data_IF_221072115472
#
_entry.id   IF_221072115472
#
_cell.length_a   1.000
_cell.length_b   1.000
_cell.length_c   1.000
_cell.angle_alpha   90.00
_cell.angle_beta   90.00
_cell.angle_gamma   90.00
#
_symmetry.space_group_name_H-M   'P 1'
#
loop_
_entity.id
_entity.type
_entity.pdbx_description
1 polymer ?
#
# COMPACT_ATOMS: atom_id res chain seq x y z
N UNK A 1 -16.41 20.44 -1.35
CA UNK A 1 -15.14 19.84 -1.18
C UNK A 1 -14.46 18.91 -0.01
N UNK A 2 -15.17 19.39 1.38
CA UNK A 2 -13.83 18.96 2.32
C UNK A 2 -14.95 17.48 2.90
N UNK A 3 -15.79 17.27 2.76
CA UNK A 3 -16.44 16.23 3.02
C UNK A 3 -16.44 14.71 2.33
N UNK A 4 -15.52 14.79 1.38
CA UNK A 4 -15.05 13.07 0.43
C UNK A 4 -13.83 13.05 0.87
N UNK A 5 -12.66 13.85 1.54
CA UNK A 5 -11.57 13.55 2.16
C UNK A 5 -11.19 13.76 3.82
N UNK A 6 -12.37 13.51 4.59
CA UNK A 6 -13.18 13.28 5.79
C UNK A 6 -13.17 11.91 6.14
N UNK A 7 -13.60 10.97 4.58
CA UNK A 7 -14.17 9.78 4.97
C UNK A 7 -13.18 8.31 4.64
N UNK A 8 -12.90 7.75 5.67
CA UNK A 8 -11.67 6.61 5.09
C UNK A 8 -11.47 6.07 4.45
N UNK A 9 -12.91 5.84 3.56
CA UNK A 9 -13.00 5.11 1.93
C UNK A 9 -11.67 5.39 1.18
N UNK A 10 -11.23 6.15 0.86
CA UNK A 10 -10.25 5.73 0.02
C UNK A 10 -9.08 5.32 0.49
N UNK A 11 -8.39 5.31 1.75
CA UNK A 11 -7.29 4.38 2.59
C UNK A 11 -7.79 3.17 2.63
N UNK A 12 -9.26 3.07 2.86
CA UNK A 12 -9.84 1.44 2.62
C UNK A 12 -9.81 0.91 1.36
N UNK A 13 -10.10 1.44 0.64
CA UNK A 13 -10.56 1.04 -0.71
C UNK A 13 -8.68 0.84 -1.42
N UNK A 14 -7.71 1.93 -1.02
CA UNK A 14 -6.46 1.38 -1.46
C UNK A 14 -5.93 0.33 -0.78
N UNK A 15 -6.63 -0.37 0.49
CA UNK A 15 -5.82 -1.34 1.31
C UNK A 15 -6.39 -2.54 0.58
N UNK A 16 -7.43 -2.63 0.06
CA UNK A 16 -8.49 -3.42 -0.18
C UNK A 16 -7.80 -3.71 -2.11
N UNK A 17 -7.12 -2.85 -2.36
CA UNK A 17 -6.82 -2.75 -3.87
C UNK A 17 -5.33 -3.08 -3.93
N UNK A 18 -4.51 -3.02 -2.73
CA UNK A 18 -2.91 -3.24 -2.08
C UNK A 18 -3.26 -5.07 -2.48
N UNK A 19 -4.27 -5.77 -1.39
CA UNK A 19 -4.42 -6.71 -1.26
C UNK A 19 -4.39 -7.33 -3.13
N UNK A 20 -5.38 -7.25 -3.84
CA UNK A 20 -5.67 -7.58 -4.46
C UNK A 20 -4.76 -8.01 -5.94
N UNK A 21 -4.20 -6.57 -5.30
CA UNK A 21 -2.79 -6.69 -6.76
C UNK A 21 -1.50 -6.78 -6.36
N UNK A 22 -1.19 -7.51 -5.45
CA UNK A 22 -0.45 -8.46 -4.64
C UNK A 22 -0.49 -10.01 -4.49
N UNK A 23 -1.75 -10.62 -4.90
CA UNK A 23 -2.52 -11.69 -5.21
C UNK A 23 -2.71 -11.65 -6.56
N UNK A 24 -2.48 -10.86 -7.69
CA UNK A 24 -2.13 -11.52 -9.14
C UNK A 24 -0.68 -11.99 -9.44
N UNK A 25 -1.07 -13.03 -10.06
CA UNK A 25 0.02 -13.69 -10.36
C UNK A 25 0.75 -12.91 -11.52
N UNK A 26 2.03 -12.50 -11.09
CA UNK A 26 2.76 -12.27 -12.24
C UNK A 26 3.00 -12.97 -13.41
N UNK A 27 3.24 -14.26 -13.18
CA UNK A 27 3.33 -15.19 -14.52
C UNK A 27 2.63 -15.88 -15.79
N UNK A 28 1.17 -15.02 -14.98
CA UNK A 28 0.60 -15.23 -16.11
C UNK A 28 0.51 -14.12 -17.02
N UNK A 29 1.26 -12.76 -16.94
CA UNK A 29 1.38 -11.94 -17.62
C UNK A 29 2.64 -12.17 -18.66
N UNK A 30 2.04 -11.97 -20.39
CA UNK A 30 2.92 -12.73 -21.05
C UNK A 30 4.01 -11.44 -21.19
N UNK A 31 5.62 -12.07 -21.62
CA UNK A 31 6.18 -10.70 -21.60
C UNK A 31 6.45 -10.32 -22.07
N UNK A 32 5.74 -9.26 -22.88
CA UNK A 32 6.18 -8.22 -23.66
C UNK A 32 5.94 -6.56 -23.11
N UNK A 33 7.03 -5.91 -23.38
CA UNK A 33 6.88 -4.11 -22.73
C UNK A 33 7.20 -4.58 -21.75
N UNK A 34 6.97 -3.79 -20.86
CA UNK A 34 6.99 -2.16 -19.34
C UNK A 34 7.00 -3.83 -18.32
N UNK A 35 6.52 -4.40 -18.39
CA UNK A 35 6.60 -5.64 -17.38
C UNK A 35 7.86 -6.48 -17.64
N UNK A 36 8.59 -6.67 -18.43
CA UNK A 36 9.75 -7.02 -18.20
C UNK A 36 10.89 -6.89 -17.46
N UNK A 37 11.02 -5.89 -16.72
CA UNK A 37 11.72 -5.17 -16.09
C UNK A 37 11.93 -6.03 -14.72
N UNK A 38 13.39 -6.20 -14.47
CA UNK A 38 13.82 -7.02 -13.14
C UNK A 38 12.97 -5.96 -12.38
N UNK A 39 12.66 -6.90 -11.11
CA UNK A 39 12.53 -6.34 -10.10
C UNK A 39 11.13 -5.16 -10.21
N UNK A 40 10.56 -5.16 -11.19
CA UNK A 40 9.11 -4.80 -10.98
C UNK A 40 8.16 -4.87 -9.90
N UNK A 41 8.19 -5.48 -9.19
CA UNK A 41 7.08 -6.25 -7.98
C UNK A 41 7.88 -5.57 -6.93
N UNK A 42 9.04 -5.10 -6.87
CA UNK A 42 9.51 -4.64 -5.90
C UNK A 42 9.59 -2.96 -6.01
N UNK A 43 9.09 -2.77 -7.50
CA UNK A 43 8.65 -1.42 -7.09
C UNK A 43 7.52 -0.88 -7.14
N UNK A 44 6.88 -1.94 -7.61
CA UNK A 44 4.93 -1.97 -7.26
C UNK A 44 4.75 -2.06 -5.78
N UNK A 45 5.54 -2.82 -5.12
CA UNK A 45 5.28 -3.23 -3.92
C UNK A 45 5.66 -1.27 -3.27
N UNK A 46 6.87 -0.81 -3.31
CA UNK A 46 7.48 0.37 -2.61
C UNK A 46 6.12 1.17 -3.03
N UNK A 47 5.87 1.64 -4.08
CA UNK A 47 4.79 2.84 -4.41
C UNK A 47 3.59 2.08 -3.76
N UNK A 48 2.70 0.82 -3.98
CA UNK A 48 1.98 0.48 -3.01
C UNK A 48 1.56 0.42 -1.22
N UNK A 49 1.99 0.38 -1.17
CA UNK A 49 2.61 0.48 0.19
C UNK A 49 2.92 1.95 0.66
N UNK A 50 4.31 2.96 0.08
CA UNK A 50 4.00 4.06 -0.07
C UNK A 50 2.59 4.85 -0.08
N UNK A 51 1.93 4.91 -1.10
CA UNK A 51 0.67 5.32 -1.25
C UNK A 51 -0.36 4.75 0.12
N UNK A 52 -0.08 3.56 0.63
CA UNK A 52 -0.93 3.24 1.48
C UNK A 52 -0.49 4.14 2.84
N UNK A 53 0.76 4.33 3.54
CA UNK A 53 1.35 5.05 4.88
C UNK A 53 0.76 6.79 3.80
N UNK A 54 0.80 7.09 2.76
CA UNK A 54 0.32 8.38 2.56
C UNK A 54 -1.20 8.56 2.81
N UNK A 55 -2.01 7.67 2.29
CA UNK A 55 -3.37 7.71 2.46
C UNK A 55 -3.44 8.00 3.33
N UNK A 56 -3.36 7.02 4.51
CA UNK A 56 -3.61 6.63 5.74
C UNK A 56 -3.48 8.22 6.72
N UNK A 57 -1.78 8.99 6.51
CA UNK A 57 -1.10 10.01 7.41
C UNK A 57 -2.21 11.45 6.64
N UNK A 58 -2.87 11.03 5.46
CA UNK A 58 -3.42 12.39 4.62
C UNK A 58 -5.00 12.18 5.69
N UNK A 59 -5.41 10.48 5.92
CA UNK A 59 -6.71 10.87 6.73
C UNK A 59 -6.60 11.24 7.65
N UNK A 60 -5.53 11.16 8.27
CA UNK A 60 -5.13 11.26 9.83
C UNK A 60 -5.05 12.95 10.08
N UNK A 61 -4.15 13.44 8.67
CA UNK A 61 -4.03 15.27 8.80
C UNK A 61 -5.34 15.97 9.05
N UNK A 62 -6.75 15.52 8.26
CA UNK A 62 -7.49 16.20 7.71
C UNK A 62 -7.98 15.90 9.16
N UNK A 63 -8.05 15.51 10.32
CA UNK A 63 -8.44 15.11 11.68
C UNK A 63 -8.12 16.21 12.56
N UNK A 64 -7.10 16.96 11.72
CA UNK A 64 -6.69 17.91 12.67
C UNK A 64 -6.15 17.48 13.79
N UNK A 65 -5.64 16.21 14.92
CA UNK A 65 -5.50 16.45 15.56
C UNK A 65 -4.00 16.55 16.31
N UNK A 66 -2.93 17.56 15.61
CA UNK A 66 -2.01 18.10 16.01
C UNK A 66 -0.39 17.37 15.67
N UNK A 67 0.73 18.26 15.30
CA UNK A 67 1.52 17.36 14.24
C UNK A 67 2.64 16.57 15.10
N UNK A 68 1.99 16.49 16.50
CA UNK A 68 2.73 15.31 17.35
C UNK A 68 1.69 13.81 17.03
N UNK A 69 0.60 13.83 17.28
CA UNK A 69 0.23 13.10 17.02
C UNK A 69 -0.15 12.16 15.52
N UNK A 70 0.43 12.83 14.18
CA UNK A 70 0.39 12.94 13.07
C UNK A 70 1.57 11.65 13.19
N UNK A 71 3.12 12.49 13.57
CA UNK A 71 4.10 11.41 13.82
C UNK A 71 4.04 9.98 14.30
N UNK A 72 3.49 9.81 15.36
CA UNK A 72 2.99 8.74 16.21
C UNK A 72 2.21 7.95 15.49
N UNK A 73 1.34 8.46 14.75
CA UNK A 73 0.53 7.73 14.03
C UNK A 73 1.04 7.25 12.61
N UNK A 74 1.79 8.07 11.97
CA UNK A 74 2.82 7.53 10.41
C UNK A 74 3.84 6.48 11.20
N UNK A 75 4.16 6.47 11.99
CA UNK A 75 5.55 5.27 12.05
C UNK A 75 4.74 4.34 13.15
N UNK A 76 3.35 3.78 13.40
CA UNK A 76 2.80 3.36 13.58
C UNK A 76 2.16 2.48 12.11
N UNK A 77 1.70 3.54 11.33
CA UNK A 77 1.36 2.93 9.71
C UNK A 77 2.33 2.21 9.07
N UNK A 78 3.31 2.93 9.10
CA UNK A 78 4.37 2.42 8.39
C UNK A 78 4.89 1.23 8.86
N UNK A 79 5.14 1.25 10.50
CA UNK A 79 5.65 -0.25 10.73
C UNK A 79 4.67 -1.08 10.55
N UNK A 80 3.07 -0.91 10.19
CA UNK A 80 2.31 -1.81 10.08
C UNK A 80 2.80 -2.46 8.43
N UNK A 81 2.66 -1.10 7.66
CA UNK A 81 3.27 -1.04 5.80
C UNK A 81 4.15 -1.74 6.02
N UNK A 82 5.41 -2.10 6.68
CA UNK A 82 6.72 -3.25 6.44
C UNK A 82 6.12 -4.57 6.80
N UNK A 83 5.37 -5.05 7.64
CA UNK A 83 4.91 -5.78 8.61
C UNK A 83 4.18 -6.56 7.26
N UNK A 84 3.25 -5.95 6.76
CA UNK A 84 1.96 -6.12 5.58
C UNK A 84 3.22 -6.67 4.28
N UNK A 85 3.91 -5.79 4.12
CA UNK A 85 4.98 -6.01 2.65
C UNK A 85 5.89 -7.38 2.60
N UNK A 86 6.48 -7.64 4.07
CA UNK A 86 7.11 -9.01 4.17
C UNK A 86 6.19 -9.86 4.11
N UNK A 87 5.41 -10.05 4.90
CA UNK A 87 4.03 -10.98 4.90
C UNK A 87 3.15 -11.42 3.54
N UNK A 88 3.55 -10.48 2.58
CA UNK A 88 2.99 -10.69 1.41
C UNK A 88 3.74 -11.06 0.17
N UNK A 89 5.25 -10.82 0.53
CA UNK A 89 6.29 -11.52 0.20
C UNK A 89 6.31 -12.85 0.15
N UNK A 90 6.03 -13.43 1.63
CA UNK A 90 5.88 -14.66 1.70
C UNK A 90 4.91 -15.94 1.22
N UNK A 91 3.47 -14.35 1.47
CA UNK A 91 2.44 -15.20 0.93
C UNK A 91 2.47 -15.46 -0.82
N UNK A 92 3.53 -14.61 -1.40
CA UNK A 92 3.54 -14.99 -3.24
C UNK A 92 4.43 -16.03 -3.46
N UNK A 93 5.65 -15.72 -2.26
CA UNK A 93 6.80 -16.75 -2.39
C UNK A 93 5.87 -18.56 -2.10
N UNK A 94 4.66 -18.54 -1.53
CA UNK A 94 4.46 -19.82 -0.53
C UNK A 94 3.40 -20.32 -1.81
N UNK A 95 2.67 -19.18 -2.37
CA UNK A 95 0.78 -19.18 -2.78
C UNK A 95 1.24 -19.16 -4.50
N UNK A 96 2.07 -18.30 -4.53
CA UNK A 96 1.85 -17.85 -6.02
C UNK A 96 3.27 -18.29 -7.01
N UNK A 97 4.34 -18.15 -6.26
CA UNK A 97 5.51 -18.91 -7.28
C UNK A 97 5.44 -20.17 -7.01
#
# INVERSE_FOLDING_TARGET
>A
MKKIFSNPLPAIGWTIAIQIALCLPGTKIPGVGLFELPNLDKIAHVVLFGGFVGLWCYYLFTRNRGFEYLKKWFFIVFLISVVNGVLMEYVQFYLIS
#
